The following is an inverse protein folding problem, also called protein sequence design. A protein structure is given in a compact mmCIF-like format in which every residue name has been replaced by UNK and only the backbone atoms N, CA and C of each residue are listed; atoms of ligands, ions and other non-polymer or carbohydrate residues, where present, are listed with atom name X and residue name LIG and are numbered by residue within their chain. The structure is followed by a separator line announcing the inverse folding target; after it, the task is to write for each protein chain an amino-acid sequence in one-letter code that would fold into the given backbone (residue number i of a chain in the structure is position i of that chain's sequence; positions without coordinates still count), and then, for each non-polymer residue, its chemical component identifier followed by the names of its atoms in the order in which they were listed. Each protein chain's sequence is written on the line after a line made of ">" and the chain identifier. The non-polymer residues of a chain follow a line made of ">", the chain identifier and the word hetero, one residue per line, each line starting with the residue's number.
data_IF_464988773702
#
_entry.id   IF_464988773702
#
_cell.length_a   1.000
_cell.length_b   1.000
_cell.length_c   1.000
_cell.angle_alpha   90.00
_cell.angle_beta   90.00
_cell.angle_gamma   90.00
#
_symmetry.space_group_name_H-M   'P 1'
#
loop_
_entity.id
_entity.type
_entity.pdbx_description
1 polymer ?
#
# COMPACT_ATOMS: atom_id res chain seq x y z
N UNK A 1 -18.46 30.73 31.70
CA UNK A 1 -19.43 31.23 32.45
C UNK A 1 -20.50 31.21 31.40
N UNK A 2 -21.36 29.95 31.37
CA UNK A 2 -22.76 29.70 30.51
C UNK A 2 -23.60 31.17 30.22
N UNK A 3 -23.40 32.07 29.51
CA UNK A 3 -24.33 32.87 29.52
C UNK A 3 -25.83 32.34 28.05
N UNK A 4 -27.54 32.56 29.15
CA UNK A 4 -28.31 32.47 28.19
C UNK A 4 -28.78 33.42 27.16
N UNK A 5 -28.80 33.34 25.98
CA UNK A 5 -29.24 33.91 25.22
C UNK A 5 -28.95 35.74 25.39
N UNK A 6 -27.71 36.23 25.10
CA UNK A 6 -28.05 37.53 25.39
C UNK A 6 -28.85 38.70 24.32
N UNK A 7 -30.31 39.27 24.21
CA UNK A 7 -31.11 40.02 23.91
C UNK A 7 -32.62 39.48 23.82
N UNK A 8 -33.18 38.93 24.88
CA UNK A 8 -34.23 37.74 25.09
C UNK A 8 -35.40 39.03 24.78
N UNK A 9 -35.54 40.46 25.04
CA UNK A 9 -36.43 41.09 25.27
C UNK A 9 -36.27 42.38 24.67
N UNK A 10 -35.72 42.56 23.52
CA UNK A 10 -35.31 43.97 22.27
C UNK A 10 -35.34 43.42 21.10
N UNK A 11 -35.87 44.15 20.35
CA UNK A 11 -35.13 43.88 18.76
C UNK A 11 -33.86 43.18 18.78
N UNK A 12 -34.30 42.09 17.82
CA UNK A 12 -32.90 40.90 18.02
C UNK A 12 -32.13 41.93 17.43
N UNK A 13 -31.56 42.98 16.06
CA UNK A 13 -30.61 43.59 15.52
C UNK A 13 -29.74 43.71 17.07
N UNK A 14 -30.70 44.57 17.67
CA UNK A 14 -30.26 45.37 18.66
C UNK A 14 -29.32 44.60 19.80
N UNK A 15 -30.18 43.58 20.30
CA UNK A 15 -29.27 42.40 21.09
C UNK A 15 -28.65 41.75 20.52
N UNK A 16 -28.21 41.39 19.48
CA UNK A 16 -27.17 40.96 18.39
C UNK A 16 -25.85 41.84 18.60
N UNK A 17 -25.92 43.47 17.59
CA UNK A 17 -25.26 44.22 18.28
C UNK A 17 -24.61 44.72 19.55
N UNK A 18 -25.16 44.32 20.90
CA UNK A 18 -24.68 44.08 22.14
C UNK A 18 -24.32 43.13 22.36
N UNK A 19 -24.51 41.83 21.99
CA UNK A 19 -24.05 40.71 22.31
C UNK A 19 -22.84 40.97 21.86
N UNK A 20 -22.31 41.09 20.03
CA UNK A 20 -21.64 41.12 19.92
C UNK A 20 -20.29 42.13 20.20
N UNK A 21 -20.68 43.63 20.87
CA UNK A 21 -19.56 44.33 21.49
C UNK A 21 -19.14 43.95 22.77
N UNK A 22 -20.11 42.79 23.20
CA UNK A 22 -19.47 42.54 25.04
C UNK A 22 -18.95 41.13 24.62
N UNK A 23 -18.81 40.63 23.58
CA UNK A 23 -17.70 39.58 23.40
C UNK A 23 -16.29 39.88 22.86
N UNK A 24 -16.47 41.23 21.95
CA UNK A 24 -15.07 41.79 21.43
C UNK A 24 -14.61 42.17 22.64
N UNK A 25 -15.27 42.34 23.85
CA UNK A 25 -15.11 43.13 24.78
C UNK A 25 -14.26 42.30 25.83
N UNK A 26 -14.72 41.19 25.87
CA UNK A 26 -14.49 39.91 26.31
C UNK A 26 -12.48 39.51 26.17
N UNK A 27 -13.00 39.41 24.30
CA UNK A 27 -11.34 39.19 23.56
C UNK A 27 -10.19 40.37 23.69
N UNK A 28 -10.78 41.41 23.86
CA UNK A 28 -10.04 42.38 23.85
C UNK A 28 -9.42 42.47 25.44
N UNK A 29 -10.30 42.32 26.34
CA UNK A 29 -9.59 41.99 27.64
C UNK A 29 -8.63 40.84 28.50
N UNK A 30 -8.12 40.31 27.15
CA UNK A 30 -8.26 39.15 27.82
C UNK A 30 -8.47 38.06 28.63
N UNK A 31 -9.76 37.98 29.00
CA UNK A 31 -10.49 37.15 29.10
C UNK A 31 -10.46 35.80 28.90
N UNK A 32 -10.44 34.76 30.04
CA UNK A 32 -10.16 33.44 29.52
C UNK A 32 -11.36 32.57 28.63
N UNK A 33 -10.93 31.32 28.20
CA UNK A 33 -11.93 30.70 27.66
C UNK A 33 -13.80 31.13 27.49
N UNK A 34 -14.08 31.91 26.67
CA UNK A 34 -15.49 32.02 26.81
C UNK A 34 -16.28 31.23 25.28
N UNK A 35 -17.83 30.59 26.46
CA UNK A 35 -18.31 30.05 25.15
C UNK A 35 -19.79 30.44 25.37
N UNK A 36 -20.06 31.27 24.45
CA UNK A 36 -21.88 31.51 24.00
C UNK A 36 -22.05 31.23 23.03
N UNK A 37 -23.62 30.78 23.92
CA UNK A 37 -24.86 30.68 22.73
C UNK A 37 -25.67 31.15 22.08
N UNK A 38 -26.12 31.13 21.35
CA UNK A 38 -27.13 32.05 20.74
C UNK A 38 -27.94 31.40 19.25
N UNK A 39 -29.00 32.19 19.28
CA UNK A 39 -29.90 31.92 17.76
C UNK A 39 -29.99 32.87 16.89
N UNK A 40 -29.03 34.28 17.36
CA UNK A 40 -28.99 35.41 16.38
C UNK A 40 -27.92 34.74 15.44
N UNK A 41 -28.17 34.78 13.91
CA UNK A 41 -27.57 34.98 12.83
C UNK A 41 -26.10 35.60 12.57
N UNK A 42 -26.44 36.59 12.95
CA UNK A 42 -25.57 37.75 12.90
C UNK A 42 -24.07 37.52 13.88
N UNK A 43 -24.41 36.84 15.35
CA UNK A 43 -23.05 36.63 15.90
C UNK A 43 -22.09 35.77 14.93
N UNK A 44 -23.09 35.03 14.34
CA UNK A 44 -22.26 33.53 13.85
C UNK A 44 -21.41 34.17 12.92
N UNK A 45 -21.49 35.35 12.18
CA UNK A 45 -20.51 36.33 11.36
C UNK A 45 -19.09 36.81 11.74
N UNK A 46 -19.31 36.91 13.20
CA UNK A 46 -17.96 37.61 14.43
C UNK A 46 -16.67 37.01 14.10
N UNK A 47 -16.65 35.30 13.44
CA UNK A 47 -15.93 34.20 13.17
C UNK A 47 -15.00 35.29 12.25
N UNK A 48 -15.54 36.21 11.73
CA UNK A 48 -15.26 35.93 10.14
C UNK A 48 -14.88 37.59 9.87
N UNK A 49 -14.95 38.17 10.73
CA UNK A 49 -14.44 39.84 10.91
C UNK A 49 -13.62 39.77 11.61
N UNK A 50 -13.16 38.94 13.01
CA UNK A 50 -12.47 38.53 13.57
C UNK A 50 -11.58 37.13 14.40
N UNK A 51 -10.67 36.59 13.95
CA UNK A 51 -10.14 35.45 13.75
C UNK A 51 -10.10 34.85 15.22
N UNK A 52 -10.29 36.08 16.14
CA UNK A 52 -10.00 34.77 17.94
C UNK A 52 -11.55 34.41 17.82
N UNK A 53 -12.45 34.79 17.51
CA UNK A 53 -13.77 33.84 17.90
C UNK A 53 -13.29 32.83 17.03
N UNK A 54 -14.29 31.49 17.24
CA UNK A 54 -14.87 29.83 16.75
C UNK A 54 -15.84 29.98 16.82
N UNK A 55 -16.09 29.47 15.45
CA UNK A 55 -18.22 28.59 15.19
C UNK A 55 -17.97 27.90 15.86
N UNK A 56 -18.64 27.04 16.54
CA UNK A 56 -19.07 25.89 16.69
C UNK A 56 -20.83 25.79 16.89
N UNK A 57 -21.03 23.95 15.94
CA UNK A 57 -22.52 24.04 16.29
C UNK A 57 -22.42 22.32 17.17
N UNK A 58 -24.12 22.41 17.25
CA UNK A 58 -24.39 20.91 17.84
C UNK A 58 -24.91 20.19 16.39
N UNK A 59 -24.63 18.86 16.01
CA UNK A 59 -24.64 18.03 15.43
C UNK A 59 -26.28 17.41 15.37
N UNK A 60 -26.69 17.91 14.66
CA UNK A 60 -28.58 17.67 14.56
C UNK A 60 -28.82 16.87 13.63
N UNK A 61 -29.70 15.23 13.96
CA UNK A 61 -29.93 14.13 13.17
C UNK A 61 -31.51 14.58 12.86
N UNK A 62 -31.60 15.10 11.88
CA UNK A 62 -32.52 15.78 10.90
C UNK A 62 -33.45 14.40 10.62
N UNK A 63 -33.00 13.13 10.46
CA UNK A 63 -33.97 11.93 9.98
C UNK A 63 -34.90 11.47 11.17
N UNK A 64 -34.12 11.43 12.60
CA UNK A 64 -34.61 10.71 13.61
C UNK A 64 -34.94 12.11 14.50
N UNK A 65 -35.03 13.38 13.99
CA UNK A 65 -35.45 14.41 15.29
C UNK A 65 -34.45 14.89 16.27
N UNK A 66 -33.24 14.51 16.56
CA UNK A 66 -32.59 14.50 18.04
C UNK A 66 -31.47 15.01 17.74
N UNK A 67 -30.98 15.52 18.67
CA UNK A 67 -29.36 16.15 19.00
C UNK A 67 -28.47 14.34 18.89
N UNK A 68 -27.55 14.64 18.29
CA UNK A 68 -26.29 13.58 18.77
C UNK A 68 -25.49 13.99 19.51
N UNK A 69 -25.52 15.13 20.24
CA UNK A 69 -24.54 15.72 21.35
C UNK A 69 -23.81 15.76 20.83
N UNK A 70 -22.83 15.87 19.27
CA UNK A 70 -21.69 15.68 19.24
C UNK A 70 -21.26 17.51 18.78
N UNK A 71 -20.05 18.19 19.03
CA UNK A 71 -19.91 19.33 18.63
C UNK A 71 -19.29 19.39 17.17
N UNK A 72 -19.86 20.33 16.38
CA UNK A 72 -19.14 20.44 14.85
C UNK A 72 -18.24 21.96 15.38
N UNK A 73 -16.71 21.40 15.72
CA UNK A 73 -16.20 22.92 15.61
C UNK A 73 -15.66 23.67 14.17
N UNK A 74 -15.37 24.70 13.73
CA UNK A 74 -15.22 25.60 13.06
C UNK A 74 -16.60 26.05 11.84
N UNK A 75 -17.76 24.95 12.06
CA UNK A 75 -19.14 25.24 11.40
C UNK A 75 -19.93 26.20 12.33
N UNK A 76 -20.57 27.55 12.08
CA UNK A 76 -21.84 27.61 12.01
C UNK A 76 -23.25 27.01 12.19
N UNK A 77 -23.49 27.11 12.94
CA UNK A 77 -24.74 26.28 13.03
C UNK A 77 -26.08 26.63 12.72
N UNK A 78 -27.24 25.83 11.54
CA UNK A 78 -28.04 26.27 10.67
C UNK A 78 -29.29 26.66 11.53
N UNK A 79 -30.11 27.39 11.11
CA UNK A 79 -31.37 27.41 11.46
C UNK A 79 -32.63 26.48 11.00
N UNK A 80 -33.24 25.78 12.24
CA UNK A 80 -33.55 24.00 11.51
C UNK A 80 -35.13 24.42 11.65
N UNK A 81 -35.59 25.65 12.38
CA UNK A 81 -37.32 25.61 12.62
C UNK A 81 -38.09 25.19 11.66
N UNK A 82 -37.85 25.87 10.42
CA UNK A 82 -38.71 25.55 8.91
C UNK A 82 -38.71 23.84 8.95
N UNK A 83 -37.40 23.32 8.71
CA UNK A 83 -37.59 21.76 8.26
C UNK A 83 -38.60 21.28 9.23
N UNK A 84 -37.71 21.20 10.59
CA UNK A 84 -38.50 20.27 11.98
C UNK A 84 -39.93 21.03 11.91
N UNK A 85 -40.84 21.93 11.73
CA UNK A 85 -42.41 22.24 11.51
C UNK A 85 -43.19 21.68 10.09
N UNK A 86 -41.77 21.38 9.01
CA UNK A 86 -42.33 20.17 8.25
C UNK A 86 -42.53 19.07 8.36
N UNK A 87 -41.33 18.42 8.97
CA UNK A 87 -41.33 16.83 9.91
C UNK A 87 -41.96 16.88 10.76
N UNK A 88 -43.03 17.81 11.82
CA UNK A 88 -43.86 17.86 12.42
C UNK A 88 -45.30 17.95 12.19
N UNK A 89 -45.46 17.74 10.87
CA UNK A 89 -46.56 18.33 9.76
C UNK A 89 -47.20 19.48 9.36
N UNK A 90 -46.70 20.01 9.52
CA UNK A 90 -47.22 21.50 9.08
C UNK A 90 -47.21 21.44 7.49
N UNK A 91 -48.60 21.91 7.25
CA UNK A 91 -49.00 22.17 5.42
C UNK A 91 -47.82 22.87 5.08
N UNK A 92 -47.58 21.99 3.73
CA UNK A 92 -46.55 22.35 2.76
C UNK A 92 -46.64 23.87 2.33
N UNK A 93 -48.01 24.17 2.14
CA UNK A 93 -48.75 25.56 1.85
C UNK A 93 -47.88 26.78 2.82
N UNK A 94 -47.97 26.40 4.31
CA UNK A 94 -47.23 26.95 5.65
C UNK A 94 -45.87 27.70 5.05
N UNK A 95 -45.53 25.86 5.05
CA UNK A 95 -43.82 25.64 5.00
C UNK A 95 -43.55 27.14 4.10
N UNK A 96 -43.90 26.45 2.77
CA UNK A 96 -43.54 27.22 1.73
C UNK A 96 -43.37 28.85 1.63
N UNK A 97 -44.64 29.16 2.27
CA UNK A 97 -45.08 30.70 2.92
C UNK A 97 -44.11 31.14 3.77
N UNK A 98 -43.91 30.42 4.58
CA UNK A 98 -42.60 30.45 5.52
C UNK A 98 -40.81 31.20 5.02
N UNK A 99 -40.73 30.16 4.09
CA UNK A 99 -39.61 29.90 3.44
C UNK A 99 -39.49 31.43 2.61
N UNK A 100 -40.45 31.91 1.97
CA UNK A 100 -40.63 32.60 0.90
C UNK A 100 -40.51 34.53 1.82
N UNK A 101 -41.23 34.21 2.94
CA UNK A 101 -41.05 35.32 3.65
C UNK A 101 -39.58 35.70 4.59
N UNK A 102 -39.15 34.37 5.04
CA UNK A 102 -37.77 33.92 5.53
C UNK A 102 -36.37 34.72 4.67
N UNK A 103 -37.04 35.31 3.47
CA UNK A 103 -36.55 35.41 2.06
C UNK A 103 -35.13 34.65 1.59
N UNK A 104 -34.79 35.13 0.38
CA UNK A 104 -33.96 34.11 -0.26
C UNK A 104 -32.37 34.83 0.31
N UNK A 105 -31.88 35.43 0.76
CA UNK A 105 -30.56 35.89 1.35
C UNK A 105 -30.19 34.77 2.32
N UNK A 106 -31.11 35.02 3.86
CA UNK A 106 -30.88 34.31 4.74
C UNK A 106 -31.04 32.81 4.63
N UNK A 107 -31.77 32.53 3.37
CA UNK A 107 -31.94 30.84 2.88
C UNK A 107 -30.54 30.27 2.52
N UNK A 108 -30.44 30.85 1.58
CA UNK A 108 -28.58 31.19 0.93
C UNK A 108 -27.58 31.19 1.87
N UNK A 109 -27.62 31.98 2.57
CA UNK A 109 -26.55 31.41 3.83
C UNK A 109 -26.90 30.23 4.97
N UNK A 110 -27.87 29.69 4.79
CA UNK A 110 -28.10 28.57 5.61
C UNK A 110 -28.34 27.54 4.45
N UNK A 111 -28.25 27.35 3.32
CA UNK A 111 -27.87 26.56 2.28
C UNK A 111 -26.26 26.07 2.56
N UNK A 112 -25.41 26.91 2.30
CA UNK A 112 -24.06 27.10 2.62
C UNK A 112 -23.59 26.44 3.98
N UNK A 113 -24.24 27.26 4.93
CA UNK A 113 -23.85 26.20 5.90
C UNK A 113 -24.04 24.38 5.72
N UNK A 114 -25.34 24.20 5.34
CA UNK A 114 -25.61 22.54 5.44
C UNK A 114 -24.58 21.84 4.26
N UNK A 115 -24.17 22.64 3.43
CA UNK A 115 -23.49 21.77 2.59
C UNK A 115 -21.60 21.65 2.88
N UNK A 116 -21.78 22.96 4.09
CA UNK A 116 -20.35 22.81 5.03
C UNK A 116 -20.22 21.49 6.00
N UNK A 117 -21.95 21.51 6.58
CA UNK A 117 -21.90 20.36 7.51
C UNK A 117 -22.14 18.79 6.69
N UNK A 118 -22.99 18.89 5.73
CA UNK A 118 -22.44 17.60 4.56
C UNK A 118 -21.22 16.97 4.07
N UNK A 119 -19.83 18.03 4.00
CA UNK A 119 -18.99 17.86 3.55
C UNK A 119 -18.03 17.96 4.74
N UNK A 120 -18.17 18.50 5.66
CA UNK A 120 -17.67 17.96 6.75
C UNK A 120 -17.79 16.31 7.55
N UNK A 121 -18.92 16.05 7.10
CA UNK A 121 -19.57 14.52 7.89
C UNK A 121 -18.75 13.69 7.22
N UNK A 122 -19.26 13.87 5.65
CA UNK A 122 -18.35 12.83 4.77
C UNK A 122 -17.09 12.90 4.62
N UNK A 123 -16.47 14.00 4.83
CA UNK A 123 -14.35 13.81 5.08
C UNK A 123 -14.27 13.33 6.44
N UNK A 124 -15.05 12.90 7.38
CA UNK A 124 -14.85 12.44 8.85
C UNK A 124 -14.87 11.11 8.31
N UNK A 125 -16.32 10.80 7.33
CA UNK A 125 -16.50 9.08 6.90
C UNK A 125 -15.33 8.80 6.17
N UNK A 126 -14.86 9.44 5.28
CA UNK A 126 -13.86 9.12 4.44
C UNK A 126 -12.64 8.66 5.21
N UNK A 127 -12.28 9.60 6.17
CA UNK A 127 -11.37 9.27 7.13
C UNK A 127 -10.92 8.39 7.95
N UNK A 128 -12.21 8.32 8.41
CA UNK A 128 -12.88 6.64 9.10
C UNK A 128 -12.01 5.14 8.10
N UNK A 129 -12.91 5.53 7.04
CA UNK A 129 -12.55 4.53 5.85
C UNK A 129 -11.15 3.86 5.39
N UNK A 130 -10.49 5.37 5.51
CA UNK A 130 -9.02 5.11 5.24
C UNK A 130 -8.19 5.23 6.07
N UNK A 131 -8.80 4.95 7.48
CA UNK A 131 -7.54 4.76 8.82
C UNK A 131 -7.90 2.76 8.53
N UNK A 132 -9.49 2.49 8.42
CA UNK A 132 -9.39 1.15 8.35
C UNK A 132 -8.72 0.39 7.02
N UNK A 133 -8.90 0.70 6.17
CA UNK A 133 -8.28 0.29 5.29
C UNK A 133 -6.50 0.41 5.27
N UNK A 134 -6.15 0.89 5.77
CA UNK A 134 -5.01 1.43 6.16
C UNK A 134 -4.51 -0.02 7.42
N UNK A 135 -5.43 -0.02 8.57
CA UNK A 135 -5.08 -0.86 9.59
C UNK A 135 -5.05 -2.36 9.13
N UNK A 136 -6.39 -2.74 8.20
CA UNK A 136 -6.21 -3.78 7.36
C UNK A 136 -5.16 -4.20 6.56
N UNK A 137 -4.61 -3.14 5.79
CA UNK A 137 -3.31 -3.62 4.75
C UNK A 137 -2.20 -4.14 5.57
N UNK A 138 -1.89 -3.12 6.68
CA UNK A 138 -0.96 -3.54 7.62
C UNK A 138 -1.09 -4.74 8.01
N UNK A 139 -2.31 -5.00 8.62
CA UNK A 139 -2.22 -7.02 9.15
C UNK A 139 -2.45 -7.80 7.82
N UNK A 140 -2.61 -7.34 7.23
CA UNK A 140 -2.44 -8.46 5.51
C UNK A 140 -1.10 -8.35 5.31
N UNK A 141 -0.20 -7.60 5.60
CA UNK A 141 1.19 -7.65 4.86
C UNK A 141 1.80 -8.69 6.08
N UNK A 142 1.33 -8.37 7.49
CA UNK A 142 1.99 -8.70 8.48
C UNK A 142 1.68 -10.40 8.57
N UNK A 143 0.79 -10.81 7.91
CA UNK A 143 0.34 -12.20 7.61
C UNK A 143 1.35 -13.02 6.45
N UNK A 144 1.30 -11.86 5.72
CA UNK A 144 2.03 -12.34 4.62
C UNK A 144 3.33 -12.52 4.42
N UNK A 145 4.13 -11.48 5.60
CA UNK A 145 5.35 -11.86 5.73
C UNK A 145 6.01 -13.51 6.39
N UNK A 146 5.12 -13.42 7.65
CA UNK A 146 4.71 -14.58 8.52
C UNK A 146 4.60 -16.16 7.34
N UNK A 147 3.98 -15.97 6.32
CA UNK A 147 3.08 -17.05 5.38
C UNK A 147 4.91 -17.01 4.75
N UNK A 148 5.18 -16.22 4.11
CA UNK A 148 6.42 -16.06 3.23
C UNK A 148 7.76 -16.64 4.72
N UNK A 149 7.98 -16.74 6.09
CA UNK A 149 8.94 -16.97 6.53
C UNK A 149 8.19 -19.04 6.83
N UNK A 150 7.33 -18.71 6.85
CA UNK A 150 6.94 -20.12 7.20
C UNK A 150 7.72 -21.08 6.08
N UNK A 151 7.09 -20.51 4.85
CA UNK A 151 7.26 -21.40 3.17
C UNK A 151 8.72 -21.42 3.21
N UNK A 152 9.95 -20.83 3.81
CA UNK A 152 10.87 -20.70 3.73
C UNK A 152 11.89 -21.43 4.35
N UNK A 153 10.96 -22.04 6.17
CA UNK A 153 11.39 -22.89 6.84
C UNK A 153 10.95 -23.85 6.89
N UNK A 154 9.96 -24.35 6.00
CA UNK A 154 9.43 -25.35 5.45
C UNK A 154 10.25 -26.20 4.27
N UNK A 155 10.40 -25.28 3.24
CA UNK A 155 11.39 -25.32 2.43
C UNK A 155 12.90 -25.92 2.53
N UNK A 156 13.41 -25.23 3.55
CA UNK A 156 14.59 -25.84 4.38
C UNK A 156 14.57 -26.90 4.71
N UNK A 157 13.51 -27.48 5.78
CA UNK A 157 13.61 -28.44 6.58
C UNK A 157 12.74 -29.67 5.55
N UNK A 158 12.37 -29.32 4.62
CA UNK A 158 12.40 -30.44 3.49
C UNK A 158 13.52 -30.89 2.58
N UNK A 159 14.23 -30.21 2.73
CA UNK A 159 15.94 -30.14 2.01
C UNK A 159 16.83 -30.79 2.75
N UNK A 160 16.62 -30.22 3.96
CA UNK A 160 17.95 -31.23 5.13
C UNK A 160 17.10 -32.62 5.09
N UNK A 161 15.66 -32.70 5.10
CA UNK A 161 15.48 -34.00 5.04
C UNK A 161 16.21 -35.10 4.12
N UNK A 162 15.87 -34.71 2.86
CA UNK A 162 16.30 -35.54 1.67
C UNK A 162 17.69 -35.37 1.90
N UNK A 163 18.12 -34.81 1.77
CA UNK A 163 20.18 -34.57 2.05
C UNK A 163 20.35 -35.30 3.26
N UNK A 164 19.49 -35.55 4.15
CA UNK A 164 20.42 -37.04 5.46
C UNK A 164 19.82 -38.42 4.46
N UNK A 165 18.33 -38.01 3.90
CA UNK A 165 18.22 -39.68 3.75
C UNK A 165 18.91 -40.06 2.55
N UNK A 166 19.35 -39.73 1.69
CA UNK A 166 20.21 -40.01 0.62
C UNK A 166 21.46 -39.96 1.04
N UNK A 167 21.92 -39.28 2.18
CA UNK A 167 23.14 -39.63 3.16
C UNK A 167 22.82 -41.01 3.80
N UNK A 168 21.77 -41.56 4.43
CA UNK A 168 21.34 -42.46 4.83
C UNK A 168 21.28 -43.92 4.11
N UNK A 169 20.75 -43.58 2.91
CA UNK A 169 21.08 -44.56 1.61
C UNK A 169 21.88 -44.61 1.18
N UNK A 170 23.20 -43.97 0.87
CA UNK A 170 24.55 -43.95 0.25
C UNK A 170 25.44 -44.83 1.55
N UNK A 171 25.11 -44.36 2.90
CA UNK A 171 25.97 -45.39 3.62
C UNK A 171 25.21 -46.80 4.01
N UNK A 172 24.22 -46.77 3.99
CA UNK A 172 23.66 -48.18 3.67
C UNK A 172 24.00 -49.44 2.99
N UNK A 173 23.73 -48.41 1.58
CA UNK A 173 24.38 -49.67 0.24
C UNK A 173 26.05 -49.69 0.51
N UNK A 174 26.70 -48.85 0.89
CA UNK A 174 27.84 -48.81 1.02
C UNK A 174 28.35 -50.02 1.97
N UNK A 175 27.95 -50.36 3.26
CA UNK A 175 27.99 -51.14 3.95
C UNK A 175 27.51 -52.92 3.44
N UNK A 176 26.01 -52.59 2.68
CA UNK A 176 26.09 -53.72 1.73
C UNK A 176 27.29 -53.82 0.85
N UNK A 177 27.47 -53.27 0.36
CA UNK A 177 28.49 -53.68 -0.49
C UNK A 177 30.02 -54.19 -0.21
N UNK A 178 29.91 -53.43 0.93
CA UNK A 178 31.36 -53.73 2.25
C UNK A 178 31.25 -55.38 2.11
N UNK A 179 29.84 -55.83 2.77
CA UNK A 179 29.63 -57.02 2.70
C UNK A 179 29.57 -57.73 2.44
N UNK A 180 28.68 -57.89 1.10
CA UNK A 180 28.61 -58.39 0.25
C UNK A 180 29.81 -58.76 -0.89
N UNK A 181 31.00 -57.83 -0.99
CA UNK A 181 32.60 -58.05 -1.44
C UNK A 181 33.61 -58.79 -0.41
N UNK A 182 32.98 -58.69 0.86
CA UNK A 182 33.69 -59.73 2.51
C UNK A 182 33.09 -61.27 1.67
N UNK A 183 31.79 -61.79 2.22
CA UNK A 183 31.05 -62.64 1.45
C UNK A 183 31.69 -63.33 0.06
N UNK A 184 32.15 -62.69 -0.94
CA UNK A 184 32.14 -63.46 -2.05
C UNK A 184 33.65 -63.23 -1.97
N UNK A 185 34.62 -62.44 -1.43
CA UNK A 185 35.97 -62.89 -0.96
C UNK A 185 36.49 -63.98 -0.28
N UNK A 186 35.19 -64.25 0.91
CA UNK A 186 35.57 -65.19 1.84
C UNK A 186 35.19 -67.20 1.06
N UNK A 187 34.52 -66.89 0.40
CA UNK A 187 33.89 -67.70 -0.89
C UNK A 187 34.80 -68.00 -2.04
N UNK A 188 35.65 -67.05 -2.66
CA UNK A 188 36.93 -67.81 -3.47
C UNK A 188 38.03 -68.28 -2.70
N UNK A 189 37.89 -67.66 -1.02
CA UNK A 189 39.25 -68.41 -0.61
C UNK A 189 39.10 -69.85 -0.13
N UNK A 190 37.91 -70.13 -0.52
CA UNK A 190 37.40 -71.68 0.08
C UNK A 190 38.17 -72.36 -1.05
N UNK A 191 38.41 -71.55 -2.56
CA UNK A 191 38.49 -72.56 -4.03
C UNK A 191 39.72 -72.37 -4.79
N UNK A 192 40.45 -71.71 -3.64
CA UNK A 192 41.82 -71.31 -4.64
C UNK A 192 42.82 -71.89 -3.31
N UNK A 193 43.28 -72.86 -3.77
CA UNK A 193 44.62 -73.74 -3.53
C UNK A 193 45.81 -72.69 -4.19
N UNK A 194 47.03 -73.13 -3.36
CA UNK A 194 48.20 -72.03 -3.88
C UNK A 194 48.55 -72.87 -4.68
N UNK A 195 48.21 -72.40 -6.32
CA UNK A 195 49.30 -72.68 -7.48
C UNK A 195 48.42 -72.08 -8.35
N UNK A 196 48.83 -71.06 -8.70
CA UNK A 196 49.02 -69.76 -9.51
C UNK A 196 50.11 -68.77 -9.32
N UNK A 197 51.06 -68.40 -8.16
CA UNK A 197 51.99 -67.16 -8.48
C UNK A 197 53.37 -67.44 -8.99
N UNK A 198 53.53 -68.83 -9.48
CA UNK A 198 54.77 -68.76 -10.32
C UNK A 198 54.54 -68.84 -11.45
N UNK A 199 53.67 -68.48 -12.55
CA UNK A 199 54.35 -68.03 -14.25
C UNK A 199 54.08 -66.90 -14.79
N UNK A 200 54.28 -66.09 -14.44
CA UNK A 200 53.52 -64.50 -14.58
C UNK A 200 55.48 -63.82 -14.57
N UNK A 201 55.68 -63.86 -14.59
CA UNK A 201 57.46 -63.13 -14.52
C UNK A 201 58.30 -63.58 -16.41
N UNK A 202 57.90 -64.19 -17.17
CA UNK A 202 58.41 -63.84 -17.69
C UNK A 202 58.37 -63.64 -19.69
N UNK A 203 57.87 -62.30 -19.47
CA UNK A 203 57.45 -61.94 -20.97
C UNK A 203 57.35 -60.11 -20.44
N UNK A 204 58.65 -59.60 -20.40
CA UNK A 204 59.01 -58.18 -20.25
C UNK A 204 58.86 -57.28 -22.33
N UNK A 205 58.31 -56.47 -22.58
CA UNK A 205 58.90 -55.38 -23.17
C UNK A 205 58.08 -55.30 -24.29
N UNK A 206 57.81 -54.02 -25.12
CA UNK A 206 57.17 -53.81 -25.97
C UNK A 206 55.47 -53.68 -26.02
N UNK A 207 54.50 -53.12 -25.86
CA UNK A 207 53.41 -52.55 -26.86
C UNK A 207 52.78 -51.36 -26.14
N UNK A 208 53.97 -50.12 -26.82
CA UNK A 208 53.19 -48.51 -26.52
C UNK A 208 52.57 -48.81 -27.81
N UNK A 209 50.78 -48.87 -27.52
CA UNK A 209 50.17 -48.37 -28.31
C UNK A 209 48.91 -49.38 -27.80
N UNK A 210 47.92 -48.63 -27.44
CA UNK A 210 46.56 -48.62 -27.65
C UNK A 210 45.77 -48.22 -26.34
N UNK A 211 45.71 -47.19 -26.31
CA UNK A 211 44.25 -46.60 -25.13
C UNK A 211 44.04 -45.27 -25.83
N UNK A 212 43.88 -44.53 -27.10
CA UNK A 212 43.69 -43.26 -27.47
C UNK A 212 41.85 -43.45 -27.77
N UNK A 213 41.40 -44.64 -26.57
CA UNK A 213 39.58 -44.84 -26.73
C UNK A 213 39.18 -44.20 -25.70
N UNK A 214 39.49 -43.55 -24.76
CA UNK A 214 39.29 -43.05 -23.47
C UNK A 214 38.93 -41.39 -22.70
N UNK A 215 39.76 -40.64 -24.30
CA UNK A 215 39.81 -39.32 -24.20
C UNK A 215 38.65 -38.43 -25.12
N UNK A 216 38.58 -39.01 -26.21
CA UNK A 216 37.87 -38.46 -26.49
C UNK A 216 36.30 -38.52 -26.49
N UNK A 217 36.16 -38.79 -25.26
CA UNK A 217 34.28 -38.86 -24.91
C UNK A 217 34.50 -37.32 -23.96
N UNK A 218 35.49 -37.53 -23.00
CA UNK A 218 35.75 -36.24 -21.94
C UNK A 218 36.04 -34.87 -23.00
N UNK A 219 36.32 -35.20 -24.04
CA UNK A 219 36.31 -33.68 -24.79
C UNK A 219 34.98 -33.07 -25.85
N UNK A 220 34.47 -34.25 -25.86
CA UNK A 220 32.76 -34.28 -26.53
C UNK A 220 31.78 -34.03 -25.57
N UNK A 221 31.96 -34.31 -24.13
CA UNK A 221 30.95 -34.16 -22.97
C UNK A 221 31.31 -32.86 -22.94
N UNK A 222 32.61 -32.11 -22.79
CA UNK A 222 32.73 -30.35 -22.63
C UNK A 222 32.09 -29.71 -23.20
N UNK A 223 32.35 -29.96 -24.89
CA UNK A 223 31.58 -29.48 -25.93
C UNK A 223 30.40 -29.11 -26.26
N UNK A 224 29.48 -30.15 -25.64
CA UNK A 224 27.97 -29.87 -25.13
C UNK A 224 27.58 -28.98 -23.61
N UNK A 225 27.97 -29.38 -22.85
CA UNK A 225 28.11 -28.56 -21.91
C UNK A 225 28.64 -26.46 -22.27
N UNK A 226 29.30 -26.66 -22.95
CA UNK A 226 29.74 -25.00 -23.61
C UNK A 226 28.86 -24.94 -24.70
N UNK A 227 27.88 -25.74 -25.33
CA UNK A 227 26.49 -24.94 -26.59
C UNK A 227 25.53 -25.19 -25.93
N UNK A 228 25.10 -24.79 -24.32
CA UNK A 228 24.20 -23.97 -23.82
C UNK A 228 24.30 -22.93 -23.05
N UNK A 229 25.39 -22.04 -23.71
CA UNK A 229 25.63 -21.08 -22.90
C UNK A 229 25.74 -20.13 -24.15
N UNK A 230 24.76 -19.68 -24.97
CA UNK A 230 24.98 -18.30 -25.38
C UNK A 230 23.85 -17.48 -25.13
N UNK A 231 24.82 -16.64 -23.69
CA UNK A 231 24.18 -15.52 -23.57
C UNK A 231 25.99 -14.95 -23.85
N UNK A 232 25.52 -14.30 -24.93
CA UNK A 232 26.82 -13.55 -25.06
C UNK A 232 26.84 -12.54 -23.91
N UNK A 233 28.78 -12.32 -23.81
CA UNK A 233 28.82 -10.92 -23.52
C UNK A 233 28.38 -9.83 -24.16
N UNK A 234 27.91 -8.30 -22.68
CA UNK A 234 27.83 -7.53 -23.85
C UNK A 234 28.97 -7.00 -23.98
N UNK A 235 29.08 -6.86 -25.53
CA UNK A 235 30.34 -6.05 -25.65
C UNK A 235 29.54 -4.27 -25.41
N UNK A 236 30.53 -3.55 -25.15
CA UNK A 236 30.29 -2.38 -24.77
C UNK A 236 29.92 -1.88 -26.26
N UNK A 237 28.20 -1.69 -26.32
CA UNK A 237 27.76 -0.76 -27.64
C UNK A 237 27.51 0.60 -26.63
N UNK A 238 27.81 1.81 -27.32
CA UNK A 238 27.30 3.05 -26.39
C UNK A 238 26.16 2.89 -26.28
N UNK A 239 25.64 3.86 -25.60
CA UNK A 239 24.15 4.07 -24.75
C UNK A 239 23.19 4.42 -26.37
N UNK A 240 22.43 3.70 -27.19
CA UNK A 240 21.58 3.92 -28.03
C UNK A 240 20.23 4.63 -27.41
N UNK A 241 20.20 5.68 -27.40
CA UNK A 241 18.66 6.16 -26.99
C UNK A 241 17.90 5.35 -27.51
N UNK A 242 16.90 5.36 -26.84
CA UNK A 242 15.22 4.92 -27.28
C UNK A 242 14.82 5.86 -28.47
N UNK A 243 14.22 5.21 -29.20
CA UNK A 243 13.59 6.21 -30.25
C UNK A 243 11.67 6.69 -29.70
N UNK A 244 11.32 7.16 -30.32
CA UNK A 244 9.94 8.41 -29.80
C UNK A 244 9.44 7.27 -30.41
N UNK A 245 8.29 6.46 -29.50
CA UNK A 245 7.39 5.64 -29.83
C UNK A 245 7.78 3.84 -29.72
N UNK A 246 8.82 3.51 -28.90
CA UNK A 246 8.93 2.16 -28.64
C UNK A 246 8.53 1.47 -27.36
N UNK A 247 8.07 0.81 -27.64
CA UNK A 247 7.25 -0.25 -26.20
C UNK A 247 8.38 -0.58 -25.06
N UNK A 248 8.58 -0.04 -23.61
CA UNK A 248 9.29 -0.13 -23.19
C UNK A 248 8.90 -0.89 -21.50
N UNK A 249 9.43 -1.75 -21.02
CA UNK A 249 9.09 -2.56 -19.87
C UNK A 249 9.91 -1.21 -18.48
N UNK A 250 8.68 -0.91 -17.70
CA UNK A 250 9.19 -0.06 -16.81
C UNK A 250 9.48 -0.67 -15.23
N UNK A 251 10.47 -1.16 -14.98
CA UNK A 251 11.10 -1.71 -14.11
C UNK A 251 10.07 -1.43 -12.76
N UNK A 252 9.92 -0.33 -12.21
CA UNK A 252 9.48 0.36 -10.97
C UNK A 252 7.79 -0.19 -10.88
N UNK A 253 7.29 -0.31 -12.11
CA UNK A 253 6.01 0.00 -12.26
C UNK A 253 5.10 -1.89 -13.00
N UNK A 254 6.35 -2.50 -12.94
CA UNK A 254 6.24 -3.71 -13.86
C UNK A 254 5.08 -3.73 -14.74
N UNK A 255 5.46 -3.09 -15.72
CA UNK A 255 3.89 -2.25 -16.42
C UNK A 255 4.65 -2.31 -18.00
N UNK A 256 4.24 -2.47 -19.33
CA UNK A 256 4.99 -1.80 -20.46
C UNK A 256 4.96 -0.29 -20.80
N UNK A 257 5.27 0.33 -21.47
CA UNK A 257 5.22 1.60 -21.54
C UNK A 257 5.23 1.87 -22.95
N UNK A 258 4.48 2.97 -23.76
CA UNK A 258 5.26 3.47 -24.75
C UNK A 258 6.14 4.71 -24.61
N UNK A 259 6.92 4.85 -25.31
CA UNK A 259 8.30 6.24 -25.32
C UNK A 259 7.95 7.07 -26.00
N UNK A 260 7.14 8.16 -25.39
CA UNK A 260 6.72 9.77 -26.07
C UNK A 260 7.81 10.57 -26.43
N UNK A 261 8.68 10.60 -25.48
CA UNK A 261 10.12 11.51 -25.83
C UNK A 261 10.85 11.24 -24.91
N UNK A 262 12.21 11.62 -25.62
CA UNK A 262 13.43 11.31 -25.06
C UNK A 262 14.22 12.91 -24.92
N UNK A 263 14.38 12.87 -23.33
CA UNK A 263 15.44 14.68 -23.01
C UNK A 263 16.73 13.71 -22.46
N UNK A 264 17.68 13.40 -24.00
CA UNK A 264 19.19 12.80 -23.77
C UNK A 264 20.59 13.58 -22.84
N UNK A 265 19.75 14.71 -22.62
CA UNK A 265 20.67 15.86 -21.99
C UNK A 265 20.51 15.64 -20.37
N UNK A 266 19.52 15.00 -20.10
CA UNK A 266 19.01 15.15 -18.30
C UNK A 266 18.56 13.87 -18.26
N UNK A 267 19.76 12.93 -18.89
CA UNK A 267 18.70 11.61 -18.56
C UNK A 267 17.56 10.76 -18.37
N UNK A 268 16.93 11.20 -19.08
CA UNK A 268 15.28 11.30 -18.21
C UNK A 268 13.89 10.86 -19.90
N UNK A 269 13.56 9.81 -19.63
CA UNK A 269 12.68 9.60 -20.82
C UNK A 269 11.11 10.01 -20.00
N UNK A 270 10.41 10.04 -21.39
CA UNK A 270 8.76 10.40 -20.55
C UNK A 270 7.71 9.51 -21.47
N UNK A 271 7.60 8.75 -21.20
CA UNK A 271 6.71 7.84 -21.07
C UNK A 271 5.13 7.60 -20.96
N UNK A 272 3.97 6.79 -21.73
CA UNK A 272 2.93 6.59 -21.03
C UNK A 272 2.69 5.47 -20.79
N UNK A 273 2.01 5.19 -19.70
CA UNK A 273 1.49 3.82 -18.85
C UNK A 273 -0.09 3.89 -19.15
N UNK A 274 -0.87 3.57 -20.00
CA UNK A 274 -1.88 3.49 -19.59
C UNK A 274 -2.44 4.64 -20.21
N UNK A 275 -3.29 5.58 -19.32
CA UNK A 275 -4.07 7.41 -19.34
C UNK A 275 -2.46 8.03 -19.06
N UNK A 276 -1.82 7.51 -18.29
CA UNK A 276 -0.86 8.63 -17.35
C UNK A 276 0.74 8.60 -18.26
N UNK A 277 1.45 10.18 -18.46
CA UNK A 277 2.29 10.49 -18.52
C UNK A 277 3.28 10.20 -17.37
N UNK A 278 4.47 9.57 -16.97
CA UNK A 278 5.76 9.55 -16.84
C UNK A 278 6.49 10.24 -17.06
N UNK A 279 7.60 10.81 -16.16
CA UNK A 279 9.17 11.20 -16.54
C UNK A 279 9.89 10.11 -15.74
N UNK A 280 10.44 9.49 -16.37
CA UNK A 280 11.92 8.19 -15.54
C UNK A 280 13.25 8.45 -15.92
N UNK A 281 13.98 7.92 -14.82
CA UNK A 281 15.30 7.74 -15.61
C UNK A 281 15.62 6.71 -16.46
N UNK A 282 16.51 6.50 -17.21
CA UNK A 282 17.53 5.45 -18.14
C UNK A 282 17.31 4.31 -17.35
N UNK A 283 17.65 4.60 -15.82
CA UNK A 283 17.98 3.43 -15.21
C UNK A 283 17.14 2.11 -14.98
N UNK A 284 15.29 3.02 -14.95
CA UNK A 284 14.42 2.45 -14.95
C UNK A 284 13.38 1.45 -15.85
N UNK A 285 14.31 1.92 -16.78
CA UNK A 285 13.62 1.11 -18.17
C UNK A 285 14.30 -0.05 -19.19
N UNK A 286 13.99 -0.85 -19.13
CA UNK A 286 14.58 -1.90 -19.92
C UNK A 286 13.82 -2.37 -21.23
N UNK A 287 14.43 -2.44 -22.30
CA UNK A 287 13.76 -2.49 -23.45
C UNK A 287 13.21 -4.21 -23.54
#
# INVERSE_FOLDING_TARGET
>A
MAGHTVGAGTNPLEGAALGMSLLESFAKSGAALTIATTHHGELKTLKYSNEVFENACMEFDEVNLKPTYKILWGIPGRSNAINIAERLGLPSSVVDDARELYGAGSAQIDEVITDMECIKKKYGDLLQEAQNNLTESKNLYEKLLLARRNIIEHGRRQRLRKVQEVANAATTARSNLHQKGRELRASTIEYTSPSAIDRMQRAGINSNNRTTAGKKDLMALRRQISSTSDISQPQSEEPLFPTVGDTVYVSSFGKKATVLGVEPSKDEVIVRVGSIKLKLKFTDIMR
#
